data_IF_126813242392
#
_entry.id   IF_126813242392
#
_cell.length_a   1.000
_cell.length_b   1.000
_cell.length_c   1.000
_cell.angle_alpha   90.00
_cell.angle_beta   90.00
_cell.angle_gamma   90.00
#
_symmetry.space_group_name_H-M   'P 1'
#
loop_
_entity.id
_entity.type
_entity.pdbx_description
1 polymer ?
#
# COMPACT_ATOMS: atom_id res chain seq x y z
N UNK A 1 -15.66 -30.54 24.47
CA UNK A 1 -15.49 -30.57 23.20
C UNK A 1 -15.88 -29.88 21.83
N UNK A 2 -15.43 -28.60 20.85
CA UNK A 2 -16.03 -27.61 20.22
C UNK A 2 -16.86 -28.76 19.63
N UNK A 3 -18.04 -28.53 19.08
CA UNK A 3 -18.98 -29.34 18.18
C UNK A 3 -18.16 -29.16 16.80
N UNK A 4 -18.55 -30.69 15.74
CA UNK A 4 -18.39 -30.39 14.40
C UNK A 4 -19.19 -28.60 14.00
N UNK A 5 -20.13 -28.46 14.33
CA UNK A 5 -20.78 -27.35 13.68
C UNK A 5 -19.88 -26.05 14.45
N UNK A 6 -18.87 -26.14 15.08
CA UNK A 6 -17.63 -24.57 15.00
C UNK A 6 -16.61 -24.88 14.21
N UNK A 7 -16.52 -26.26 14.34
CA UNK A 7 -14.94 -26.69 13.26
C UNK A 7 -15.13 -25.76 12.00
N UNK A 8 -16.38 -26.30 11.18
CA UNK A 8 -17.18 -25.56 10.16
C UNK A 8 -17.01 -24.94 10.10
N UNK A 9 -17.51 -23.91 11.04
CA UNK A 9 -18.11 -22.20 10.66
C UNK A 9 -16.99 -21.63 10.74
N UNK A 10 -15.87 -21.95 11.84
CA UNK A 10 -14.13 -21.82 11.88
C UNK A 10 -13.55 -21.93 10.20
N UNK A 11 -14.04 -23.11 9.31
CA UNK A 11 -13.06 -22.88 8.65
C UNK A 11 -13.89 -21.95 7.36
N UNK A 12 -15.37 -22.13 7.03
CA UNK A 12 -15.80 -21.15 6.19
C UNK A 12 -15.40 -19.67 6.23
N UNK A 13 -15.57 -18.90 7.31
CA UNK A 13 -14.78 -17.81 7.78
C UNK A 13 -13.45 -17.88 7.09
N UNK A 14 -12.36 -18.84 7.65
CA UNK A 14 -10.88 -18.51 7.34
C UNK A 14 -11.23 -18.71 5.81
N UNK A 15 -11.82 -19.72 5.31
CA UNK A 15 -11.67 -19.58 3.99
C UNK A 15 -11.94 -17.95 3.19
N UNK A 16 -13.18 -17.58 4.03
CA UNK A 16 -13.65 -16.08 3.27
C UNK A 16 -12.18 -15.03 3.38
N UNK A 17 -12.06 -14.93 4.49
CA UNK A 17 -10.79 -14.59 5.47
C UNK A 17 -9.39 -15.00 4.00
N UNK A 18 -9.39 -15.90 3.59
CA UNK A 18 -8.01 -16.39 2.59
C UNK A 18 -8.37 -15.79 1.01
N UNK A 19 -10.24 -15.49 0.69
CA UNK A 19 -10.78 -14.98 -0.39
C UNK A 19 -10.28 -13.48 -0.32
N UNK A 20 -10.17 -12.59 0.86
CA UNK A 20 -10.50 -11.43 1.01
C UNK A 20 -8.73 -11.05 0.89
N UNK A 21 -7.78 -11.38 1.68
CA UNK A 21 -6.23 -11.93 1.33
C UNK A 21 -5.96 -12.24 0.06
N UNK A 22 -6.97 -12.63 -0.63
CA UNK A 22 -6.36 -12.69 -2.22
C UNK A 22 -6.43 -11.47 -2.70
N UNK A 23 -7.70 -10.55 -2.51
CA UNK A 23 -8.57 -9.44 -2.96
C UNK A 23 -7.50 -8.25 -2.58
N UNK A 24 -6.47 -8.54 -1.21
CA UNK A 24 -5.69 -7.31 -0.66
C UNK A 24 -4.16 -7.50 -1.88
N UNK A 25 -3.85 -8.60 -1.93
CA UNK A 25 -2.33 -9.24 -2.28
C UNK A 25 -2.64 -8.96 -3.86
N UNK A 26 -3.85 -9.03 -4.71
CA UNK A 26 -4.29 -8.56 -6.27
C UNK A 26 -4.20 -7.49 -6.36
N UNK A 27 -4.59 -6.64 -5.39
CA UNK A 27 -4.94 -5.09 -5.51
C UNK A 27 -3.31 -4.65 -5.14
N UNK A 28 -2.94 -5.10 -4.21
CA UNK A 28 -1.02 -4.71 -4.13
C UNK A 28 -0.30 -4.87 -5.36
N UNK A 29 -0.27 -6.47 -6.06
CA UNK A 29 0.05 -6.61 -7.32
C UNK A 29 -0.02 -5.29 -8.42
N UNK A 30 -1.23 -5.01 -8.63
CA UNK A 30 -1.51 -3.96 -9.70
C UNK A 30 -1.32 -2.33 -9.12
N UNK A 31 -1.24 -2.31 -7.92
CA UNK A 31 -0.74 -0.69 -7.51
C UNK A 31 0.94 -0.59 -8.32
N UNK A 32 1.77 -2.05 -7.69
CA UNK A 32 3.52 -1.63 -7.59
C UNK A 32 3.64 -1.77 -9.24
N UNK A 33 2.60 -2.61 -10.46
CA UNK A 33 2.88 -2.80 -11.55
C UNK A 33 2.78 -1.63 -12.12
N UNK A 34 1.21 -0.69 -11.76
CA UNK A 34 0.78 0.29 -12.53
C UNK A 34 1.72 1.30 -11.86
N UNK A 35 1.86 1.59 -10.56
CA UNK A 35 2.80 2.78 -10.13
C UNK A 35 4.00 2.52 -10.69
N UNK A 36 4.80 2.11 -11.55
CA UNK A 36 6.16 2.72 -12.03
C UNK A 36 7.42 3.03 -11.08
N UNK A 37 7.02 2.24 -9.67
CA UNK A 37 7.89 2.26 -8.58
C UNK A 37 9.74 2.00 -9.03
N UNK A 38 10.46 3.23 -8.50
CA UNK A 38 11.78 2.38 -8.59
C UNK A 38 11.95 1.35 -7.73
N UNK A 39 13.22 0.54 -8.25
CA UNK A 39 13.54 -1.15 -7.18
C UNK A 39 13.54 -0.96 -6.06
N UNK A 40 14.27 0.54 -5.30
CA UNK A 40 14.66 0.44 -3.68
C UNK A 40 13.21 0.33 -3.07
N UNK A 41 12.24 1.93 -3.74
CA UNK A 41 10.51 0.95 -2.96
C UNK A 41 9.86 0.66 -2.99
N UNK A 42 10.02 -0.27 -3.91
CA UNK A 42 9.21 -1.80 -4.34
C UNK A 42 10.11 -2.50 -2.82
N UNK A 43 11.46 -2.71 -2.39
CA UNK A 43 11.41 -3.41 -1.61
C UNK A 43 10.78 -3.11 -0.08
N UNK A 44 10.77 -1.72 -0.12
CA UNK A 44 10.45 -1.54 0.94
C UNK A 44 8.69 -1.67 1.12
N UNK A 45 8.30 -1.16 0.21
CA UNK A 45 6.75 -1.76 0.26
C UNK A 45 6.26 -2.87 0.74
N UNK A 46 6.91 -3.56 -0.19
CA UNK A 46 7.08 -5.74 -0.04
C UNK A 46 7.16 -5.44 1.70
N UNK A 47 8.35 -5.33 2.13
CA UNK A 47 8.26 -5.25 3.38
C UNK A 47 7.04 -5.24 4.03
N UNK A 48 6.70 -3.70 4.37
CA UNK A 48 5.67 -3.24 4.99
C UNK A 48 4.33 -3.99 4.65
N UNK A 49 4.19 -4.49 3.00
CA UNK A 49 3.14 -5.17 2.69
C UNK A 49 2.84 -6.66 3.65
N UNK A 50 3.98 -7.37 3.50
CA UNK A 50 3.82 -8.52 3.97
C UNK A 50 3.75 -8.00 5.67
N UNK A 51 4.61 -7.63 6.25
CA UNK A 51 4.00 -7.61 8.04
C UNK A 51 2.63 -6.86 8.32
N UNK A 52 1.64 -6.13 6.78
CA UNK A 52 0.50 -6.15 7.38
C UNK A 52 0.01 -6.51 7.37
N UNK A 53 0.28 -7.64 5.95
CA UNK A 53 -0.87 -9.38 5.53
C UNK A 53 -0.67 -10.08 6.69
N UNK A 54 0.66 -10.57 7.43
CA UNK A 54 0.29 -11.02 8.42
C UNK A 54 -0.15 -11.01 9.68
N UNK A 55 -0.41 -9.93 9.45
CA UNK A 55 -0.92 -9.38 10.95
C UNK A 55 -2.65 -9.15 10.56
N UNK A 56 -3.58 -9.00 9.24
CA UNK A 56 -4.02 -8.89 9.33
C UNK A 56 -4.68 -10.59 9.22
N UNK A 57 -4.06 -11.84 8.32
CA UNK A 57 -4.59 -12.75 8.27
C UNK A 57 -4.54 -13.45 9.90
N UNK A 58 -3.50 -12.85 10.70
CA UNK A 58 -3.35 -13.14 12.27
C UNK A 58 -4.19 -12.87 12.92
N UNK A 59 -5.04 -11.26 12.82
CA UNK A 59 -5.90 -11.12 13.83
C UNK A 59 -7.38 -12.00 13.27
N UNK A 60 -7.33 -11.52 11.96
CA UNK A 60 -8.87 -12.94 11.33
C UNK A 60 -9.01 -14.00 12.02
N UNK A 61 -7.41 -14.80 12.22
CA UNK A 61 -7.50 -16.44 12.85
C UNK A 61 -7.60 -16.25 14.14
N UNK A 62 -7.09 -15.23 14.91
CA UNK A 62 -7.24 -14.52 16.40
C UNK A 62 -9.22 -14.69 16.18
N UNK A 63 -9.57 -13.72 15.53
CA UNK A 63 -10.99 -13.70 15.77
C UNK A 63 -11.82 -14.89 15.85
N UNK A 64 -11.43 -15.37 14.51
CA UNK A 64 -12.32 -16.57 14.25
C UNK A 64 -12.06 -18.13 15.00
N UNK A 65 -10.90 -18.48 15.47
CA UNK A 65 -10.44 -19.60 15.90
C UNK A 65 -9.39 -19.36 17.24
N UNK A 66 -9.64 -18.28 17.62
CA UNK A 66 -8.67 -18.03 18.73
C UNK A 66 -7.17 -18.20 18.91
N UNK A 67 -7.13 -17.88 17.48
CA UNK A 67 -5.88 -17.83 16.67
C UNK A 67 -5.34 -19.70 16.81
N UNK A 68 -6.06 -20.61 17.19
CA UNK A 68 -5.68 -22.11 16.94
C UNK A 68 -5.22 -22.40 15.83
N UNK A 69 -3.53 -22.49 16.06
CA UNK A 69 -3.29 -23.02 14.28
C UNK A 69 -3.62 -24.38 13.98
N UNK A 70 -5.16 -24.92 13.64
CA UNK A 70 -4.78 -26.14 12.71
C UNK A 70 -4.75 -26.10 11.99
N UNK A 71 -4.47 -27.36 11.29
CA UNK A 71 -3.51 -27.14 9.79
C UNK A 71 -5.12 -27.68 8.72
N UNK A 72 -6.32 -27.34 9.06
CA UNK A 72 -7.52 -27.38 8.27
C UNK A 72 -7.64 -25.96 7.72
N UNK A 73 -6.99 -24.85 8.92
CA UNK A 73 -7.46 -23.67 8.61
C UNK A 73 -6.70 -23.17 7.97
N UNK A 74 -5.51 -23.49 8.23
CA UNK A 74 -4.42 -22.97 7.09
C UNK A 74 -4.84 -23.13 5.55
N UNK A 75 -5.68 -24.72 5.30
CA UNK A 75 -5.72 -25.37 4.07
C UNK A 75 -6.85 -24.01 4.00
N UNK A 76 -7.87 -24.06 4.18
CA UNK A 76 -8.93 -23.05 4.13
C UNK A 76 -8.73 -21.75 4.00
N UNK A 77 -7.54 -21.14 4.45
CA UNK A 77 -6.66 -20.15 3.86
C UNK A 77 -6.35 -20.06 2.72
N UNK A 78 -5.46 -20.71 2.29
CA UNK A 78 -4.79 -21.18 1.15
C UNK A 78 -6.07 -21.17 0.00
N UNK A 79 -6.73 -22.29 0.13
CA UNK A 79 -8.08 -22.31 -1.10
C UNK A 79 -8.68 -20.95 -1.13
N UNK A 80 -9.01 -20.57 -0.25
CA UNK A 80 -9.83 -19.62 -0.08
C UNK A 80 -9.12 -18.57 -1.44
N UNK A 81 -7.65 -18.37 -0.74
CA UNK A 81 -6.79 -17.03 -1.95
C UNK A 81 -6.86 -17.58 -2.81
N UNK A 82 -6.25 -19.27 -3.25
CA UNK A 82 -6.52 -20.00 -4.74
C UNK A 82 -7.56 -19.52 -5.60
N UNK A 83 -8.92 -19.67 -4.83
CA UNK A 83 -10.29 -19.45 -5.36
C UNK A 83 -10.63 -18.19 -5.81
N UNK A 84 -10.20 -17.24 -5.13
CA UNK A 84 -10.05 -15.91 -5.57
C UNK A 84 -9.18 -15.73 -6.84
N UNK A 85 -8.05 -16.11 -6.92
CA UNK A 85 -6.89 -15.65 -7.88
C UNK A 85 -7.45 -16.61 -9.28
N UNK A 86 -8.17 -17.87 -9.30
CA UNK A 86 -8.63 -18.82 -10.45
C UNK A 86 -9.58 -18.18 -10.81
N UNK A 87 -11.19 -17.58 -9.95
CA UNK A 87 -12.36 -16.98 -10.09
C UNK A 87 -13.09 -16.01 -10.47
N UNK A 88 -12.15 -15.38 -9.43
CA UNK A 88 -12.51 -13.79 -9.16
C UNK A 88 -12.04 -12.93 -9.73
N UNK A 89 -10.44 -13.54 -9.51
CA UNK A 89 -9.21 -12.33 -9.95
C UNK A 89 -9.84 -11.45 -11.66
N UNK A 90 -10.39 -11.92 -12.85
CA UNK A 90 -10.44 -11.49 -14.28
C UNK A 90 -11.74 -10.67 -14.30
N UNK A 91 -12.56 -10.83 -13.13
CA UNK A 91 -14.04 -10.37 -12.65
C UNK A 91 -14.03 -8.80 -11.78
N UNK A 92 -13.11 -8.94 -10.96
CA UNK A 92 -12.68 -7.65 -10.32
C UNK A 92 -11.54 -7.32 -10.66
N UNK A 93 -10.59 -7.78 -11.79
CA UNK A 93 -9.49 -6.40 -11.91
C UNK A 93 -10.07 -5.54 -12.63
N UNK A 94 -10.58 -4.82 -13.15
CA UNK A 94 -11.04 -4.03 -13.42
C UNK A 94 -11.17 -2.81 -12.87
N UNK A 95 -12.21 -3.22 -11.52
CA UNK A 95 -12.56 -2.73 -10.38
C UNK A 95 -11.23 -2.04 -9.57
N UNK A 96 -10.28 -2.73 -9.46
CA UNK A 96 -9.08 -2.93 -8.48
C UNK A 96 -8.00 -2.24 -9.51
N UNK A 97 -8.27 -2.22 -10.46
CA UNK A 97 -7.18 -1.66 -11.66
C UNK A 97 -7.62 0.17 -11.31
N UNK A 98 -8.70 0.58 -11.29
CA UNK A 98 -9.63 2.05 -11.30
C UNK A 98 -9.15 1.96 -9.63
N UNK A 99 -9.25 1.56 -8.34
CA UNK A 99 -8.93 1.84 -7.38
C UNK A 99 -6.97 1.89 -7.04
N UNK A 100 -6.09 0.98 -7.94
CA UNK A 100 -5.26 1.68 -7.89
C UNK A 100 -4.34 2.68 -8.79
N UNK A 101 -5.29 2.86 -9.88
CA UNK A 101 -5.14 4.19 -10.30
C UNK A 101 -5.11 5.74 -9.79
N UNK A 102 -6.51 5.55 -9.11
CA UNK A 102 -6.61 6.73 -8.11
C UNK A 102 -5.80 6.97 -6.96
N UNK A 103 -5.38 5.48 -6.56
CA UNK A 103 -4.08 5.73 -5.22
C UNK A 103 -2.86 6.60 -5.87
N UNK A 104 -2.90 5.57 -7.13
CA UNK A 104 -1.24 6.11 -7.56
C UNK A 104 -1.58 7.68 -8.09
N UNK A 105 -2.62 8.33 -8.33
CA UNK A 105 -3.22 9.63 -8.82
C UNK A 105 -2.90 10.85 -7.63
N UNK A 106 -3.46 9.67 -6.75
CA UNK A 106 -3.39 10.34 -5.60
C UNK A 106 -1.71 10.71 -4.73
N UNK A 107 -1.32 9.60 -4.74
CA UNK A 107 0.15 9.85 -4.25
C UNK A 107 0.73 10.74 -5.14
N UNK A 108 0.89 10.52 -6.43
CA UNK A 108 1.66 11.71 -7.32
C UNK A 108 1.06 13.18 -7.27
N UNK A 109 -0.26 13.37 -6.52
CA UNK A 109 -0.38 14.76 -6.57
C UNK A 109 -0.03 15.54 -5.04
N UNK A 110 0.46 14.55 -3.97
CA UNK A 110 1.00 14.68 -2.52
C UNK A 110 2.23 15.00 -3.04
N UNK A 111 3.16 13.93 -3.61
CA UNK A 111 4.22 13.95 -4.11
C UNK A 111 4.92 15.41 -4.94
N UNK A 112 4.36 15.87 -5.80
CA UNK A 112 4.13 17.11 -6.84
C UNK A 112 4.14 18.39 -6.30
N UNK A 113 3.36 18.45 -5.01
CA UNK A 113 2.73 19.60 -4.21
C UNK A 113 3.92 19.62 -3.04
N UNK A 114 4.31 18.44 -2.69
CA UNK A 114 5.77 18.60 -1.51
C UNK A 114 7.02 18.54 -2.02
N UNK A 115 6.92 18.30 -2.97
CA UNK A 115 8.91 18.18 -3.92
C UNK A 115 8.70 19.04 -4.89
N UNK A 116 7.93 19.64 -5.63
CA UNK A 116 8.34 20.81 -6.56
C UNK A 116 7.71 22.34 -6.33
N UNK A 117 6.83 22.34 -5.85
CA UNK A 117 6.25 23.56 -5.26
C UNK A 117 7.47 24.19 -4.39
N UNK A 118 7.88 23.74 -3.57
CA UNK A 118 8.64 24.31 -2.56
C UNK A 118 10.25 24.73 -3.35
N UNK A 119 10.80 24.09 -3.88
CA UNK A 119 12.17 24.60 -4.63
C UNK A 119 11.86 25.65 -5.54
N UNK A 120 10.79 25.76 -6.12
CA UNK A 120 10.36 26.78 -6.99
C UNK A 120 10.39 28.29 -6.02
N UNK A 121 10.09 28.35 -4.28
CA UNK A 121 9.96 29.18 -3.87
C UNK A 121 11.39 29.53 -3.46
N UNK A 122 11.85 28.65 -2.87
CA UNK A 122 13.22 28.92 -2.33
C UNK A 122 14.04 29.20 -3.72
N UNK A 123 14.25 29.10 -4.83
CA UNK A 123 14.78 29.76 -5.33
C UNK A 123 14.44 31.57 -5.85
N UNK A 124 13.28 31.61 -6.12
CA UNK A 124 12.66 32.99 -5.41
C UNK A 124 12.77 33.91 -4.59
N UNK A 125 13.23 33.12 -3.40
CA UNK A 125 13.67 33.74 -2.02
C UNK A 125 14.88 34.25 -2.42
N UNK A 126 15.86 32.71 -2.75
CA UNK A 126 17.38 33.08 -3.38
C UNK A 126 17.73 34.16 -3.89
N UNK A 127 17.11 34.45 -5.25
CA UNK A 127 17.19 35.31 -5.71
C UNK A 127 16.68 36.78 -5.50
N UNK A 128 16.34 36.79 -4.38
CA UNK A 128 15.69 38.21 -4.17
C UNK A 128 16.93 38.42 -2.64
N UNK A 129 17.70 37.92 -2.40
CA UNK A 129 18.59 37.77 -1.14
C UNK A 129 19.84 38.28 -2.02
N UNK A 130 19.79 37.90 -2.75
CA UNK A 130 21.50 38.10 -3.59
C UNK A 130 21.34 39.43 -4.25
N UNK A 131 20.34 39.58 -4.61
CA UNK A 131 19.96 40.95 -5.65
C UNK A 131 20.13 42.01 -4.38
N UNK A 132 19.67 41.84 -2.99
CA UNK A 132 19.83 42.77 -2.02
C UNK A 132 21.37 43.22 -1.98
N UNK A 133 22.08 42.19 -1.63
CA UNK A 133 23.52 41.94 -1.44
C UNK A 133 24.28 42.76 -2.48
N UNK A 134 24.01 42.74 -3.26
CA UNK A 134 24.75 43.15 -4.47
C UNK A 134 24.78 44.73 -4.41
N UNK A 135 23.50 45.70 -3.54
CA UNK A 135 23.37 46.90 -3.88
C UNK A 135 23.97 47.55 -2.69
N UNK A 136 24.86 46.87 -2.00
CA UNK A 136 24.95 46.90 -0.56
C UNK A 136 26.79 47.27 -0.93
N UNK A 137 27.08 46.71 -1.39
CA UNK A 137 28.71 46.27 -1.94
C UNK A 137 29.27 47.66 -2.73
N UNK A 138 28.10 47.81 -4.03
CA UNK A 138 28.48 49.49 -4.55
C UNK A 138 28.37 51.14 -3.86
N UNK A 139 27.71 50.56 -2.80
CA UNK A 139 27.67 52.03 -2.08
C UNK A 139 28.96 52.40 -0.87
N UNK A 140 29.20 51.23 -0.72
CA UNK A 140 30.60 51.19 -0.24
C UNK A 140 31.47 51.61 -0.73
N UNK A 141 31.80 51.47 -2.12
CA UNK A 141 33.24 51.50 -2.82
C UNK A 141 33.15 53.21 -3.61
N UNK A 142 31.73 53.88 -3.23
CA UNK A 142 31.59 55.20 -3.69
C UNK A 142 31.83 55.88 -2.35
N UNK A 143 32.13 55.93 -1.33
CA UNK A 143 32.26 56.53 -0.16
C UNK A 143 34.19 56.76 0.67
#
# INVERSE_FOLDING_TARGET
>A
MPGIFFQLEAFFFTMILGLFSGVILHYYQLLIRNARVTRIYVYILDMIFWVLMVMVVFMGMLYINQGEMRSYVLIALILGAVTYFKILSARWEQGLLKLADVTIAVVKLFTKVGYYYPREILYRIKKMVVIHRGKDDEQNEEK
#
